data_IF_215725221350
#
_entry.id   IF_215725221350
#
_cell.length_a   1.000
_cell.length_b   1.000
_cell.length_c   1.000
_cell.angle_alpha   90.00
_cell.angle_beta   90.00
_cell.angle_gamma   90.00
#
_symmetry.space_group_name_H-M   'P 1'
#
loop_
_entity.id
_entity.type
_entity.pdbx_description
1 polymer ?
#
# COMPACT_ATOMS: atom_id res chain seq x y z
N UNK A 1 10.35 -6.93 -24.57
CA UNK A 1 9.79 -6.55 -23.23
C UNK A 1 10.60 -5.38 -22.66
N UNK A 2 10.10 -4.81 -21.81
CA UNK A 2 10.35 -3.70 -20.34
C UNK A 2 9.18 -3.76 -19.61
N UNK A 3 10.06 -3.62 -18.19
CA UNK A 3 9.56 -3.38 -17.29
C UNK A 3 9.40 -2.17 -16.06
N UNK A 4 8.39 -1.49 -15.64
CA UNK A 4 8.34 -0.45 -14.82
C UNK A 4 8.19 -0.60 -13.35
N UNK A 5 9.02 0.34 -12.67
CA UNK A 5 8.44 -0.17 -11.53
C UNK A 5 8.74 1.28 -10.82
N UNK A 6 7.78 1.60 -9.80
CA UNK A 6 8.16 3.05 -8.75
C UNK A 6 7.30 2.27 -7.32
N UNK A 7 8.13 3.14 -6.32
CA UNK A 7 7.86 3.06 -5.17
C UNK A 7 7.28 4.48 -4.84
N UNK A 8 6.00 4.86 -4.15
CA UNK A 8 5.59 5.62 -3.44
C UNK A 8 5.32 5.62 -1.52
N UNK A 9 5.17 6.81 -0.83
CA UNK A 9 4.74 6.94 0.07
C UNK A 9 3.47 7.35 0.66
N UNK A 10 2.64 6.49 1.20
CA UNK A 10 1.82 7.63 2.13
C UNK A 10 1.57 7.42 3.50
N UNK A 11 2.59 7.92 4.20
CA UNK A 11 2.73 7.76 5.92
C UNK A 11 1.71 8.78 6.54
N UNK A 12 1.92 10.23 6.43
CA UNK A 12 0.94 10.80 7.12
C UNK A 12 -0.83 10.35 6.96
N UNK A 13 -0.97 10.42 5.71
CA UNK A 13 -2.73 10.07 5.38
C UNK A 13 -2.94 8.60 6.27
N UNK A 14 -1.94 7.63 5.85
CA UNK A 14 -2.21 6.30 6.26
C UNK A 14 -2.20 6.38 8.50
N UNK A 15 -1.60 7.51 8.42
CA UNK A 15 -1.81 7.61 10.31
C UNK A 15 -2.90 8.11 10.54
N UNK A 16 -3.58 9.09 9.87
CA UNK A 16 -4.69 10.25 10.34
C UNK A 16 -5.84 8.86 9.79
N UNK A 17 -5.89 8.37 8.44
CA UNK A 17 -6.77 7.37 8.40
C UNK A 17 -6.42 6.82 7.19
N UNK A 18 -5.95 5.47 8.39
CA UNK A 18 -5.55 4.61 8.06
C UNK A 18 -6.13 3.24 6.48
N UNK A 19 -7.26 3.09 6.51
CA UNK A 19 -7.87 2.72 5.06
C UNK A 19 -7.70 3.60 3.97
N UNK A 20 -8.50 4.52 4.03
CA UNK A 20 -8.26 5.58 2.95
C UNK A 20 -6.81 5.88 2.74
N UNK A 21 -5.90 6.15 3.74
CA UNK A 21 -4.56 6.61 3.26
C UNK A 21 -3.62 5.93 2.78
N UNK A 22 -4.08 4.12 3.05
CA UNK A 22 -3.32 3.37 2.26
C UNK A 22 -4.02 3.34 0.75
N UNK A 23 -5.33 2.93 0.60
CA UNK A 23 -6.06 2.55 -0.73
C UNK A 23 -5.77 3.86 -1.52
N UNK A 24 -5.37 5.19 -0.98
CA UNK A 24 -4.82 6.39 -2.38
C UNK A 24 -3.45 5.93 -2.48
N UNK A 25 -2.67 5.40 -1.42
CA UNK A 25 -1.44 5.42 -2.38
C UNK A 25 -1.33 3.77 -2.71
N UNK A 26 -1.92 3.25 -2.83
CA UNK A 26 -1.60 1.89 -4.00
C UNK A 26 -2.53 2.87 -5.39
N UNK A 27 -3.64 3.43 -5.34
CA UNK A 27 -4.03 4.58 -6.41
C UNK A 27 -3.34 5.07 -7.30
N UNK A 28 -1.99 6.07 -6.37
CA UNK A 28 -1.17 7.01 -6.79
C UNK A 28 -0.39 5.98 -7.81
N UNK A 29 0.67 5.29 -7.04
CA UNK A 29 1.54 4.22 -7.44
C UNK A 29 0.64 3.43 -9.37
N UNK A 30 -0.31 2.93 -8.79
CA UNK A 30 -1.20 2.31 -10.20
C UNK A 30 -1.18 3.13 -11.28
N UNK A 31 -1.48 4.37 -10.96
CA UNK A 31 -1.68 5.67 -12.31
C UNK A 31 -0.03 6.17 -12.67
N UNK A 32 0.79 5.95 -11.63
CA UNK A 32 2.24 6.34 -12.46
C UNK A 32 2.60 5.17 -12.92
N UNK A 33 2.39 4.00 -12.99
CA UNK A 33 2.81 2.91 -13.90
C UNK A 33 2.12 3.02 -15.40
N UNK A 34 0.50 3.19 -15.25
CA UNK A 34 -0.27 3.05 -16.43
C UNK A 34 0.35 4.66 -16.91
N UNK A 35 0.76 6.12 -16.23
CA UNK A 35 1.33 7.27 -17.10
C UNK A 35 2.42 6.60 -18.16
N UNK A 36 3.45 5.86 -17.83
CA UNK A 36 4.53 5.21 -18.62
C UNK A 36 3.99 4.45 -19.73
N UNK A 37 2.58 3.61 -19.97
CA UNK A 37 2.20 3.43 -20.69
C UNK A 37 2.56 1.74 -20.53
N UNK A 38 2.96 1.39 -19.44
CA UNK A 38 2.91 -0.27 -18.94
C UNK A 38 1.34 -0.71 -18.17
N UNK A 39 1.11 -1.66 -18.23
CA UNK A 39 0.33 -2.39 -17.81
C UNK A 39 0.42 -2.93 -16.12
N UNK A 40 0.07 -2.79 -15.06
CA UNK A 40 0.52 -2.70 -13.32
C UNK A 40 -0.10 -4.35 -13.96
N UNK A 41 0.62 -5.07 -13.42
CA UNK A 41 0.54 -6.59 -13.02
C UNK A 41 0.43 -7.12 -11.19
N UNK A 42 0.95 -6.36 -11.14
CA UNK A 42 1.22 -6.78 -9.19
C UNK A 42 1.38 -5.34 -8.31
N UNK A 43 1.08 -5.56 -7.33
CA UNK A 43 1.88 -4.59 -5.88
C UNK A 43 2.95 -5.00 -5.15
N UNK A 44 3.18 -4.41 -4.05
CA UNK A 44 4.06 -4.73 -2.93
C UNK A 44 4.37 -3.70 -1.97
N UNK A 45 3.97 -4.30 -0.68
CA UNK A 45 4.22 -3.38 0.14
C UNK A 45 4.99 -3.40 1.58
N UNK A 46 6.08 -2.06 1.64
CA UNK A 46 6.89 -2.00 2.31
C UNK A 46 6.11 -1.66 3.40
N UNK A 47 5.65 -1.78 4.67
CA UNK A 47 4.86 -1.65 6.06
C UNK A 47 5.62 -1.46 7.24
N UNK A 48 5.72 -0.28 7.79
CA UNK A 48 6.61 -0.08 8.94
C UNK A 48 5.45 0.50 10.03
N UNK A 49 5.60 -0.01 11.08
CA UNK A 49 4.53 0.59 12.31
C UNK A 49 5.43 0.56 13.42
N UNK A 50 4.84 1.13 14.48
CA UNK A 50 5.63 1.06 15.85
C UNK A 50 5.30 -0.44 16.61
N UNK A 51 5.95 -0.57 17.65
CA UNK A 51 5.99 -1.86 18.72
C UNK A 51 4.51 -2.25 18.15
N UNK A 52 4.63 -4.28 17.98
CA UNK A 52 3.49 -4.63 17.88
C UNK A 52 2.53 -4.98 18.63
N UNK A 53 2.73 -4.92 19.76
CA UNK A 53 1.98 -4.57 20.83
C UNK A 53 1.18 -3.06 21.79
N UNK A 54 1.87 -2.24 20.75
CA UNK A 54 1.46 -0.90 20.97
C UNK A 54 0.07 -0.49 20.91
N UNK A 55 -1.17 0.16 21.62
CA UNK A 55 -2.25 0.09 21.34
C UNK A 55 -2.66 0.84 20.09
N UNK A 56 -1.62 1.84 19.44
CA UNK A 56 -2.23 2.50 18.62
C UNK A 56 -1.63 1.80 17.32
N UNK A 57 -0.53 0.89 16.85
CA UNK A 57 -0.36 -0.32 16.39
C UNK A 57 -1.95 -0.91 15.73
N UNK A 58 -2.60 -1.25 16.84
CA UNK A 58 -3.83 -1.77 16.88
C UNK A 58 -5.10 -1.38 16.24
N UNK A 59 -4.44 0.18 16.15
CA UNK A 59 -5.67 1.22 15.25
C UNK A 59 -5.21 1.45 13.88
N UNK A 60 -3.96 1.15 13.47
CA UNK A 60 -3.20 1.39 12.18
C UNK A 60 -3.57 0.61 11.49
N UNK A 61 -2.60 -0.35 11.81
CA UNK A 61 -2.16 -1.60 10.89
C UNK A 61 -3.39 -2.60 10.44
N UNK A 62 -5.10 -2.19 10.91
CA UNK A 62 -5.85 -3.44 10.28
C UNK A 62 -6.59 -2.33 8.63
N UNK A 63 -6.79 -1.17 9.46
CA UNK A 63 -6.99 0.31 8.16
C UNK A 63 -5.87 -0.39 6.99
N UNK A 64 -4.85 -0.09 7.62
CA UNK A 64 -3.89 -0.12 6.15
C UNK A 64 -3.37 -1.37 5.49
N UNK A 65 -4.09 -2.59 5.97
CA UNK A 65 -3.71 -3.34 5.77
C UNK A 65 -5.32 -3.95 4.42
N UNK A 66 -6.28 -3.26 4.93
CA UNK A 66 -7.32 -3.59 4.58
C UNK A 66 -7.89 -2.51 3.13
N UNK A 67 -7.07 -0.93 3.50
CA UNK A 67 -7.25 -0.12 2.51
C UNK A 67 -5.85 -0.62 0.97
N UNK A 68 -5.05 -1.57 1.32
CA UNK A 68 -4.08 -1.94 0.50
C UNK A 68 -4.98 -2.86 -0.42
N UNK A 69 -5.17 -3.48 0.52
CA UNK A 69 -6.22 -5.02 -0.12
C UNK A 69 -7.86 -4.39 -0.86
N UNK A 70 -8.37 -3.81 -0.20
CA UNK A 70 -10.00 -3.18 -0.84
C UNK A 70 -9.63 -2.43 -2.10
N UNK A 71 -8.39 -1.19 -2.33
CA UNK A 71 -8.28 -1.07 -3.75
C UNK A 71 -7.58 -2.16 -4.89
N UNK A 72 -6.29 -2.80 -4.06
CA UNK A 72 -5.77 -3.85 -5.58
C UNK A 72 -6.34 -4.65 -5.72
N UNK A 73 -7.23 -5.45 -4.67
CA UNK A 73 -8.40 -5.95 -5.28
C UNK A 73 -9.69 -5.89 -6.11
N UNK A 74 -10.06 -4.47 -5.96
CA UNK A 74 -11.22 -4.19 -6.96
C UNK A 74 -10.55 -4.02 -8.09
N UNK A 75 -9.05 -3.43 -8.54
CA UNK A 75 -8.10 -3.28 -9.46
C UNK A 75 -7.71 -4.81 -10.22
N UNK A 76 -7.98 -5.86 -9.82
CA UNK A 76 -7.53 -7.33 -10.33
C UNK A 76 -6.10 -7.41 -10.00
N UNK A 77 -5.35 -6.75 -8.69
CA UNK A 77 -4.15 -6.45 -9.34
C UNK A 77 -3.54 -7.45 -7.68
N UNK A 78 -2.98 -8.20 -7.36
CA UNK A 78 -2.31 -9.29 -6.87
C UNK A 78 -1.31 -8.57 -5.84
N UNK A 79 -1.39 -8.29 -4.54
CA UNK A 79 -0.33 -8.09 -3.71
C UNK A 79 0.63 -9.33 -3.74
N UNK A 80 1.94 -9.14 -3.97
CA UNK A 80 2.61 -10.44 -4.38
C UNK A 80 3.76 -10.49 -3.47
N UNK A 81 4.01 -9.86 -2.38
CA UNK A 81 4.93 -9.77 -1.35
C UNK A 81 4.89 -8.56 -0.55
N UNK A 82 5.91 -8.42 0.16
CA UNK A 82 6.34 -7.22 1.20
C UNK A 82 7.39 -7.42 2.05
N UNK A 83 7.16 -6.04 3.34
CA UNK A 83 7.87 -6.16 4.10
C UNK A 83 6.98 -5.53 5.43
N UNK A 84 6.60 -6.39 6.83
CA UNK A 84 6.55 -5.30 7.81
C UNK A 84 7.49 -5.53 8.98
N UNK A 85 7.45 -4.51 9.45
CA UNK A 85 8.70 -3.95 10.75
C UNK A 85 7.33 -2.97 11.64
N UNK A 86 7.79 -3.78 12.34
CA UNK A 86 7.41 -3.47 14.25
C UNK A 86 8.88 -2.97 15.17
N UNK A 87 8.88 -1.69 15.49
CA UNK A 87 9.78 -0.97 16.27
C UNK A 87 9.78 0.09 17.34
#
# INVERSE_FOLDING_TARGET
YAVTFKVESHNHPSYIEPYQGAATGIGGIVRDILAMGARPVAVVDPLRFGAADHPDTKRVLPGVVAGIGGYGNCLGLPNIGGEVVFD
#
